data_IF_549822615249
#
_entry.id   IF_549822615249
#
_cell.length_a   1.000
_cell.length_b   1.000
_cell.length_c   1.000
_cell.angle_alpha   90.00
_cell.angle_beta   90.00
_cell.angle_gamma   90.00
#
_symmetry.space_group_name_H-M   'P 1'
#
loop_
_entity.id
_entity.type
_entity.pdbx_description
1 polymer ?
#
# COMPACT_ATOMS: atom_id res chain seq x y z
N UNK A 1 61.86 42.05 -11.52
CA UNK A 1 62.20 43.65 -10.75
C UNK A 1 60.93 43.18 -9.75
N UNK A 2 61.36 42.89 -8.34
CA UNK A 2 62.19 43.95 -7.56
C UNK A 2 61.74 45.37 -7.25
N UNK A 3 61.10 45.28 -6.32
CA UNK A 3 60.67 46.73 -5.90
C UNK A 3 60.41 46.54 -4.39
N UNK A 4 60.21 46.85 -3.39
CA UNK A 4 60.45 47.76 -2.03
C UNK A 4 58.93 48.93 -1.89
N UNK A 5 58.89 49.49 -1.02
CA UNK A 5 59.09 49.07 0.37
C UNK A 5 58.29 50.54 0.60
N UNK A 6 58.09 50.15 2.32
CA UNK A 6 57.57 51.31 3.14
C UNK A 6 56.41 52.36 2.75
N UNK A 7 55.87 52.38 4.18
CA UNK A 7 55.34 53.42 4.91
C UNK A 7 54.11 53.67 5.51
N UNK A 8 53.68 52.92 6.86
CA UNK A 8 52.70 54.04 7.79
C UNK A 8 53.55 55.29 8.42
N UNK A 9 53.21 56.01 9.13
CA UNK A 9 52.53 56.47 10.33
C UNK A 9 51.39 57.29 10.18
N UNK A 10 50.91 57.37 10.67
CA UNK A 10 50.53 58.26 12.20
C UNK A 10 48.95 58.67 12.74
N UNK A 11 48.61 57.57 13.73
CA UNK A 11 48.39 58.32 15.67
C UNK A 11 46.98 58.94 15.46
N UNK A 12 46.44 58.75 15.99
CA UNK A 12 45.85 59.21 17.06
C UNK A 12 44.81 58.64 18.19
N UNK A 13 44.93 58.68 19.52
CA UNK A 13 44.61 57.89 20.89
C UNK A 13 43.36 58.31 21.15
N UNK A 14 43.26 57.42 21.86
CA UNK A 14 41.75 57.37 23.07
C UNK A 14 41.22 55.86 23.23
N UNK A 15 41.96 54.73 24.41
CA UNK A 15 41.57 54.79 25.17
C UNK A 15 40.64 53.77 26.16
N UNK A 16 41.00 52.49 25.82
CA UNK A 16 39.90 51.91 27.13
C UNK A 16 38.95 51.76 27.59
N UNK A 17 38.38 50.86 27.14
CA UNK A 17 37.50 49.90 28.12
C UNK A 17 36.92 48.37 27.00
N UNK A 18 37.30 47.23 27.64
CA UNK A 18 37.47 46.00 27.76
C UNK A 18 35.73 45.83 28.72
N UNK A 19 34.87 45.23 28.15
CA UNK A 19 33.84 44.84 28.67
C UNK A 19 33.17 43.87 27.73
N UNK A 20 33.27 42.67 28.20
CA UNK A 20 32.48 41.17 27.00
C UNK A 20 30.88 41.75 26.52
N UNK A 21 31.48 41.06 25.52
CA UNK A 21 29.53 40.18 25.09
C UNK A 21 30.17 39.45 23.62
N UNK A 22 29.70 38.42 23.42
CA UNK A 22 30.35 37.09 22.91
C UNK A 22 29.44 37.22 21.80
N UNK A 23 29.40 37.17 20.60
CA UNK A 23 29.14 37.02 19.46
C UNK A 23 29.08 35.91 18.91
N UNK A 24 27.85 34.67 19.16
CA UNK A 24 28.05 33.57 18.73
C UNK A 24 26.32 33.81 18.00
N UNK A 25 26.20 34.27 17.18
CA UNK A 25 25.57 33.70 15.80
C UNK A 25 25.22 32.88 15.62
N UNK A 26 24.70 32.07 16.17
CA UNK A 26 24.50 30.83 16.04
C UNK A 26 22.53 30.62 15.45
N UNK A 27 23.07 30.65 14.25
CA UNK A 27 21.64 30.37 12.57
C UNK A 27 21.13 28.97 13.23
N UNK A 28 20.09 28.68 13.94
CA UNK A 28 19.57 27.52 14.60
C UNK A 28 18.62 27.99 13.16
N UNK A 29 18.67 27.51 12.00
CA UNK A 29 17.70 26.87 11.28
C UNK A 29 17.29 25.57 12.06
N UNK A 30 16.21 26.34 12.61
CA UNK A 30 14.59 25.20 13.11
C UNK A 30 14.01 24.61 12.06
N UNK A 31 14.50 23.68 11.71
CA UNK A 31 14.06 22.77 10.38
C UNK A 31 12.98 21.69 11.34
N UNK A 32 11.75 22.64 11.01
CA UNK A 32 10.53 21.63 11.26
C UNK A 32 10.39 20.41 11.87
N UNK A 33 10.20 20.28 12.93
CA UNK A 33 9.72 19.02 13.87
C UNK A 33 8.54 19.00 13.42
N UNK A 34 8.43 18.14 12.56
CA UNK A 34 6.68 17.47 12.05
C UNK A 34 6.28 17.03 13.27
N UNK A 35 4.95 17.89 13.74
CA UNK A 35 3.87 18.10 14.55
C UNK A 35 2.90 17.87 13.20
N UNK A 36 1.80 16.85 13.88
CA UNK A 36 0.51 17.05 13.29
C UNK A 36 -0.32 17.81 14.42
N UNK A 37 -0.22 19.25 14.29
CA UNK A 37 -1.13 19.66 15.25
C UNK A 37 -2.89 19.43 14.51
N UNK A 38 -3.62 19.80 15.37
CA UNK A 38 -5.08 20.49 15.41
C UNK A 38 -5.00 21.02 14.20
N UNK A 39 -3.89 22.10 13.62
CA UNK A 39 -3.15 22.93 12.47
C UNK A 39 -4.09 22.14 11.10
N UNK A 40 -5.25 22.37 10.40
CA UNK A 40 -5.47 21.70 9.27
C UNK A 40 -4.58 22.05 8.71
N UNK A 41 -3.67 22.80 8.16
CA UNK A 41 -2.54 23.33 7.04
C UNK A 41 -1.16 22.53 7.29
N UNK A 42 -0.80 21.92 8.70
CA UNK A 42 0.18 21.08 8.50
C UNK A 42 -0.59 19.51 8.33
N UNK A 43 -1.50 19.48 8.97
CA UNK A 43 -2.22 17.86 8.39
C UNK A 43 -2.51 17.58 6.71
N UNK A 44 -2.95 19.12 6.26
CA UNK A 44 -2.61 18.81 4.40
C UNK A 44 -1.38 18.93 4.00
N UNK A 45 -0.61 19.15 4.34
CA UNK A 45 0.74 19.97 3.89
C UNK A 45 1.40 18.01 4.14
N UNK A 46 1.34 17.48 4.67
CA UNK A 46 1.89 15.99 5.35
C UNK A 46 1.23 14.67 4.45
N UNK A 47 -0.37 14.88 5.02
CA UNK A 47 -1.12 13.30 4.64
C UNK A 47 -1.90 13.89 3.56
N UNK A 48 -2.09 15.55 3.04
CA UNK A 48 -3.22 15.61 1.68
C UNK A 48 -2.46 15.24 0.29
N UNK A 49 -1.32 14.76 0.55
CA UNK A 49 -0.93 14.98 -1.29
C UNK A 49 -1.38 14.75 -2.05
N UNK A 50 -3.12 13.94 -1.76
CA UNK A 50 -4.45 13.58 -2.89
C UNK A 50 -5.17 14.50 -3.14
N UNK A 51 -5.00 15.96 -2.38
CA UNK A 51 -6.12 17.06 -2.73
C UNK A 51 -7.80 16.33 -2.37
N UNK A 52 -7.85 15.01 -2.20
CA UNK A 52 -8.80 14.65 -1.65
C UNK A 52 -9.76 14.70 -0.52
N UNK A 53 -9.12 15.59 0.65
CA UNK A 53 -9.30 16.09 1.43
C UNK A 53 -10.40 14.63 2.53
N UNK A 54 -9.38 13.98 2.27
CA UNK A 54 -9.63 12.34 3.12
C UNK A 54 -8.43 12.19 4.19
N UNK A 55 -8.94 11.21 5.17
CA UNK A 55 -8.59 11.07 6.53
C UNK A 55 -8.46 9.91 6.67
N UNK A 56 -7.22 9.75 6.59
CA UNK A 56 -7.11 7.81 7.00
C UNK A 56 -6.32 7.56 8.52
N UNK A 57 -6.00 8.50 9.12
CA UNK A 57 -5.71 9.17 10.66
C UNK A 57 -6.09 8.42 11.65
N UNK A 58 -5.41 7.73 12.58
CA UNK A 58 -6.25 7.24 13.81
C UNK A 58 -6.43 8.42 14.21
N UNK A 59 -7.75 8.15 15.54
CA UNK A 59 -8.20 9.52 16.22
C UNK A 59 -7.37 8.87 17.51
N UNK A 60 -6.66 8.69 17.82
CA UNK A 60 -5.11 8.88 19.32
C UNK A 60 -4.07 9.41 18.40
N UNK A 61 -3.88 9.50 17.50
CA UNK A 61 -2.76 10.23 16.71
C UNK A 61 -2.66 11.78 16.76
N UNK A 62 -3.86 12.13 17.16
CA UNK A 62 -3.47 14.24 17.34
C UNK A 62 -4.23 14.14 18.36
N UNK A 63 -2.48 14.77 19.04
CA UNK A 63 -2.27 14.90 20.74
C UNK A 63 -3.54 16.67 21.00
N UNK A 64 -3.79 16.25 22.25
CA UNK A 64 -3.95 17.69 22.10
C UNK A 64 -3.03 18.62 22.88
N UNK A 65 -2.66 19.91 22.99
CA UNK A 65 -1.50 20.61 23.17
C UNK A 65 -1.34 20.95 24.30
N UNK A 66 -2.48 20.81 25.21
CA UNK A 66 -2.36 21.08 26.82
C UNK A 66 -1.63 19.78 27.59
N UNK A 67 -1.32 18.14 26.76
CA UNK A 67 -0.75 17.28 27.65
C UNK A 67 0.88 17.62 27.11
N UNK A 68 1.11 18.29 25.97
CA UNK A 68 2.78 18.51 25.97
C UNK A 68 3.19 19.46 26.62
N UNK A 69 2.28 20.61 27.26
CA UNK A 69 2.13 21.62 28.29
C UNK A 69 3.08 20.51 29.91
N UNK A 70 2.25 19.81 30.16
CA UNK A 70 2.93 19.21 31.20
C UNK A 70 4.08 18.10 31.42
N UNK A 71 4.50 17.89 29.80
CA UNK A 71 5.15 16.99 29.52
C UNK A 71 6.85 17.93 29.59
N UNK A 72 6.79 19.18 28.98
CA UNK A 72 8.33 19.70 29.05
C UNK A 72 9.35 19.85 30.56
N UNK A 73 8.32 19.29 31.46
CA UNK A 73 9.05 19.24 32.66
C UNK A 73 10.07 18.13 32.84
N UNK A 74 9.99 16.97 32.42
CA UNK A 74 10.78 16.01 31.84
C UNK A 74 11.25 15.79 30.86
N UNK A 75 12.45 15.21 30.54
CA UNK A 75 13.60 15.07 29.76
C UNK A 75 12.90 14.19 28.87
N UNK A 76 11.78 13.55 28.83
CA UNK A 76 10.76 12.91 28.09
C UNK A 76 10.44 13.05 26.73
N UNK A 77 10.82 14.38 26.54
CA UNK A 77 10.22 14.77 24.73
C UNK A 77 10.33 14.23 23.69
N UNK A 78 11.47 13.86 23.79
CA UNK A 78 12.43 12.72 22.79
C UNK A 78 11.45 11.41 22.95
N UNK A 79 10.86 11.27 23.69
CA UNK A 79 10.00 9.82 23.71
C UNK A 79 8.70 9.69 23.15
N UNK A 80 8.02 10.66 23.43
CA UNK A 80 6.76 11.18 23.12
C UNK A 80 6.17 11.32 21.49
N UNK A 81 7.30 12.18 21.07
CA UNK A 81 7.62 12.77 19.38
C UNK A 81 7.49 11.43 18.61
N UNK A 82 8.25 10.55 18.85
CA UNK A 82 8.90 9.11 18.14
C UNK A 82 8.07 8.20 18.80
N UNK A 83 7.02 7.81 19.14
CA UNK A 83 6.26 6.46 19.38
C UNK A 83 5.84 6.18 17.99
N UNK A 84 6.59 5.66 17.39
CA UNK A 84 6.25 4.73 16.43
C UNK A 84 4.86 4.65 16.29
N UNK A 85 4.31 4.44 15.48
CA UNK A 85 2.83 4.02 14.99
C UNK A 85 2.94 2.50 15.88
N UNK A 86 1.57 2.66 16.31
CA UNK A 86 1.27 0.99 17.01
C UNK A 86 0.84 0.68 15.57
N UNK A 87 0.48 -0.61 15.94
CA UNK A 87 -0.10 -1.87 14.64
C UNK A 87 -1.45 -1.61 14.58
N UNK A 88 -2.41 -0.68 15.50
CA UNK A 88 -3.60 -0.50 15.43
C UNK A 88 -4.32 0.62 15.32
N UNK A 89 -3.07 1.27 14.56
CA UNK A 89 -3.16 2.77 14.23
C UNK A 89 -3.49 2.04 12.22
N UNK A 90 -2.21 1.39 12.30
CA UNK A 90 -2.23 0.60 10.91
C UNK A 90 -3.66 -0.17 10.72
N UNK A 91 -4.02 -0.48 11.55
CA UNK A 91 -5.70 -1.13 11.11
C UNK A 91 -7.24 -0.36 10.87
N UNK A 92 -6.73 0.79 11.93
CA UNK A 92 -7.37 1.68 11.59
C UNK A 92 -7.20 2.33 10.19
N UNK A 93 -6.45 2.90 9.77
CA UNK A 93 -5.91 3.28 8.67
C UNK A 93 -6.51 2.20 7.47
N UNK A 94 -6.35 1.25 7.51
CA UNK A 94 -7.06 -0.07 6.68
C UNK A 94 -8.14 -0.25 6.46
N UNK A 95 -9.23 -0.45 7.67
CA UNK A 95 -10.65 -0.02 7.94
C UNK A 95 -11.09 1.18 7.25
N UNK A 96 -10.72 2.50 7.34
CA UNK A 96 -10.99 3.27 6.47
C UNK A 96 -10.90 2.89 5.13
N UNK A 97 -9.48 2.14 4.54
CA UNK A 97 -9.73 2.27 3.27
C UNK A 97 -10.44 1.19 2.36
N UNK A 98 -10.65 0.19 3.53
CA UNK A 98 -11.90 -0.56 3.09
C UNK A 98 -13.00 -0.26 2.95
N UNK A 99 -13.30 0.19 3.83
CA UNK A 99 -14.87 0.56 3.61
C UNK A 99 -15.04 1.93 2.59
N UNK A 100 -14.07 2.62 2.53
CA UNK A 100 -13.65 3.75 0.91
C UNK A 100 -13.97 2.80 -0.26
N UNK A 101 -12.85 1.74 0.01
CA UNK A 101 -13.42 -0.15 -0.99
C UNK A 101 -14.57 -0.11 -1.86
N UNK A 102 -15.67 -0.88 -0.54
CA UNK A 102 -16.68 -1.06 -0.61
C UNK A 102 -18.10 0.00 -1.09
N UNK A 103 -17.67 1.34 0.05
CA UNK A 103 -18.64 2.40 -0.23
C UNK A 103 -18.32 3.50 -1.59
N UNK A 104 -17.23 3.40 -2.01
CA UNK A 104 -17.16 4.34 -2.70
C UNK A 104 -16.77 5.56 -2.42
N UNK A 105 -16.58 5.78 -1.35
CA UNK A 105 -16.89 6.74 -0.63
C UNK A 105 -16.11 7.38 0.87
N UNK A 106 -15.42 8.14 1.37
CA UNK A 106 -14.19 8.53 2.16
C UNK A 106 -14.90 8.41 3.58
N UNK A 107 -14.55 7.63 4.62
CA UNK A 107 -15.35 7.36 5.82
C UNK A 107 -14.87 8.50 6.34
N UNK A 108 -13.95 9.25 6.85
CA UNK A 108 -13.85 10.45 7.39
C UNK A 108 -12.79 11.74 6.50
N UNK A 109 -13.37 12.81 6.77
CA UNK A 109 -12.43 13.51 6.55
C UNK A 109 -11.57 14.02 7.41
N UNK A 110 -10.46 15.54 7.69
CA UNK A 110 -10.28 16.21 8.81
C UNK A 110 -11.11 16.30 9.85
N UNK A 111 -12.07 17.15 9.54
CA UNK A 111 -13.36 17.71 10.45
C UNK A 111 -13.99 16.42 10.86
N UNK A 112 -14.52 15.51 9.97
CA UNK A 112 -15.13 14.68 10.63
C UNK A 112 -14.34 13.34 12.17
N UNK A 113 -12.93 14.06 11.27
CA UNK A 113 -11.90 12.93 12.18
C UNK A 113 -12.15 13.72 13.74
N UNK A 114 -11.97 14.70 13.89
CA UNK A 114 -11.72 15.68 14.79
C UNK A 114 -13.47 15.48 15.77
N UNK A 115 -14.26 15.11 14.93
CA UNK A 115 -15.43 15.15 15.61
C UNK A 115 -15.72 13.75 16.16
N UNK A 116 -15.42 12.39 15.39
CA UNK A 116 -15.51 11.27 15.80
C UNK A 116 -14.08 11.20 16.81
N UNK A 117 -13.01 11.52 16.98
CA UNK A 117 -12.45 12.45 18.54
C UNK A 117 -13.45 12.38 19.87
N UNK A 118 -14.07 13.34 19.44
CA UNK A 118 -14.94 13.84 20.50
C UNK A 118 -16.27 13.25 20.87
N UNK A 119 -16.61 11.95 20.44
CA UNK A 119 -18.00 11.06 20.12
C UNK A 119 -19.04 11.79 19.30
N UNK A 120 -18.62 12.83 18.39
CA UNK A 120 -19.49 13.30 17.85
C UNK A 120 -20.28 12.93 16.52
N UNK A 121 -19.51 12.12 16.08
CA UNK A 121 -19.66 11.68 14.23
C UNK A 121 -19.77 10.15 14.91
N UNK A 122 -20.82 9.49 14.15
CA UNK A 122 -20.79 8.53 13.83
C UNK A 122 -20.87 7.54 12.62
N UNK A 123 -19.79 6.65 12.09
CA UNK A 123 -19.61 6.16 11.24
C UNK A 123 -20.02 5.20 10.31
N UNK A 124 -21.07 4.48 11.45
CA UNK A 124 -21.74 3.50 11.08
C UNK A 124 -22.92 3.74 9.89
N UNK A 125 -23.43 4.91 9.72
CA UNK A 125 -24.15 4.81 8.34
C UNK A 125 -23.86 4.65 7.08
N UNK A 126 -21.97 4.83 6.99
CA UNK A 126 -21.68 4.43 5.71
C UNK A 126 -20.85 3.45 5.87
N UNK A 127 -20.62 2.73 6.77
CA UNK A 127 -20.24 1.25 6.89
C UNK A 127 -21.61 0.00 6.95
N UNK A 128 -22.31 0.61 7.05
CA UNK A 128 -23.82 0.22 6.85
C UNK A 128 -24.46 -0.40 5.65
N UNK A 129 -23.77 0.55 4.34
CA UNK A 129 -23.82 0.62 3.03
C UNK A 129 -22.96 -0.75 2.41
N UNK A 130 -22.43 -1.41 3.70
CA UNK A 130 -21.69 -2.01 2.83
C UNK A 130 -22.15 -4.00 2.50
N UNK A 131 -22.59 -4.50 1.37
CA UNK A 131 -23.78 -5.17 1.29
C UNK A 131 -23.14 -6.86 2.29
N UNK A 132 -21.58 -6.99 2.32
CA UNK A 132 -21.51 -8.41 2.85
C UNK A 132 -21.44 -8.16 4.68
N UNK A 133 -22.07 -8.83 5.24
CA UNK A 133 -22.10 -8.80 6.69
C UNK A 133 -20.66 -8.56 7.43
N UNK A 134 -19.74 -10.23 6.80
CA UNK A 134 -18.78 -10.14 7.83
C UNK A 134 -17.51 -9.34 7.43
N UNK A 135 -17.94 -8.74 6.20
CA UNK A 135 -17.10 -7.46 5.85
C UNK A 135 -17.56 -6.31 6.73
N UNK A 136 -18.60 -6.13 6.95
CA UNK A 136 -19.37 -5.31 7.78
C UNK A 136 -18.91 -5.13 9.01
N UNK A 137 -18.54 -6.41 9.46
CA UNK A 137 -18.28 -7.12 10.87
C UNK A 137 -16.72 -6.57 11.18
N UNK A 138 -16.15 -6.81 10.54
CA UNK A 138 -14.47 -6.84 10.25
C UNK A 138 -14.53 -4.95 10.04
N UNK A 139 -14.95 -4.36 9.34
CA UNK A 139 -14.47 -3.10 9.46
C UNK A 139 -15.28 -2.37 10.71
N UNK A 140 -16.08 -2.58 11.21
CA UNK A 140 -16.84 -1.81 12.43
C UNK A 140 -15.56 -1.73 13.67
N UNK A 141 -14.87 -3.35 13.28
CA UNK A 141 -13.90 -3.39 14.87
C UNK A 141 -12.87 -3.00 14.59
N UNK A 142 -12.60 -2.66 13.04
CA UNK A 142 -11.43 -2.00 13.02
C UNK A 142 -11.28 -0.74 13.12
N UNK A 143 -12.70 0.25 13.09
CA UNK A 143 -12.96 1.91 13.07
C UNK A 143 -12.76 2.31 14.84
N UNK A 144 -12.84 0.72 15.26
CA UNK A 144 -13.43 1.47 16.69
C UNK A 144 -12.46 2.35 17.35
N UNK A 145 -12.85 3.41 18.27
CA UNK A 145 -12.24 4.71 18.46
C UNK A 145 -11.13 4.30 19.83
N UNK A 146 -11.58 2.88 20.34
CA UNK A 146 -10.01 2.60 21.29
C UNK A 146 -9.31 1.40 20.37
N UNK A 147 -8.19 2.09 20.62
CA UNK A 147 -7.05 1.56 19.91
C UNK A 147 -7.08 -0.04 20.51
N UNK A 148 -6.89 -0.47 21.81
CA UNK A 148 -6.90 -1.71 22.78
C UNK A 148 -8.19 -2.44 21.96
N UNK A 149 -9.37 -2.00 21.46
CA UNK A 149 -10.47 -3.19 21.06
C UNK A 149 -10.27 -3.54 19.72
N UNK A 150 -9.06 -2.64 18.61
CA UNK A 150 -8.88 -3.54 17.48
C UNK A 150 -8.06 -4.78 17.63
N UNK A 151 -8.67 -5.51 17.18
CA UNK A 151 -7.66 -7.09 17.05
C UNK A 151 -6.39 -6.74 16.12
N UNK A 152 -5.53 -7.42 16.27
CA UNK A 152 -4.42 -7.93 15.64
C UNK A 152 -4.61 -8.43 13.89
N UNK A 153 -3.61 -7.92 12.97
CA UNK A 153 -3.57 -8.19 11.64
C UNK A 153 -4.03 -9.91 11.17
N UNK A 154 -3.17 -10.40 12.30
CA UNK A 154 -3.51 -12.23 12.66
C UNK A 154 -4.61 -12.23 12.59
N UNK A 155 -4.93 -11.75 14.06
CA UNK A 155 -6.79 -12.10 14.55
C UNK A 155 -7.15 -12.28 13.20
N UNK A 156 -7.28 -11.24 12.50
CA UNK A 156 -8.93 -10.54 11.73
C UNK A 156 -8.57 -11.91 10.57
N UNK A 157 -6.94 -12.15 9.94
CA UNK A 157 -7.15 -13.16 9.40
C UNK A 157 -7.68 -14.54 9.59
N UNK A 158 -7.89 -14.58 11.07
CA UNK A 158 -7.96 -16.31 11.09
C UNK A 158 -9.50 -16.35 11.20
N UNK A 159 -10.39 -14.94 11.49
CA UNK A 159 -11.61 -14.81 11.68
C UNK A 159 -12.05 -14.63 10.88
N UNK A 160 -11.97 -14.24 9.83
CA UNK A 160 -11.94 -14.42 8.32
C UNK A 160 -12.28 -15.50 7.46
N UNK A 161 -11.36 -16.17 7.74
CA UNK A 161 -10.93 -17.41 6.67
C UNK A 161 -12.13 -18.71 6.64
N UNK A 162 -12.51 -18.66 4.82
CA UNK A 162 -13.77 -19.37 4.54
C UNK A 162 -15.23 -18.28 4.64
N UNK A 163 -14.51 -16.64 5.41
CA UNK A 163 -15.50 -15.90 4.84
C UNK A 163 -15.59 -15.01 3.90
N UNK A 164 -14.59 -13.91 4.26
CA UNK A 164 -14.45 -12.75 3.34
C UNK A 164 -13.32 -13.05 2.38
N UNK A 165 -12.60 -14.48 2.86
CA UNK A 165 -10.99 -14.61 2.46
C UNK A 165 -11.06 -16.36 1.62
N UNK A 166 -11.43 -16.40 0.45
CA UNK A 166 -11.37 -17.85 0.15
C UNK A 166 -10.20 -18.33 0.98
N UNK A 167 -10.47 -19.79 1.13
CA UNK A 167 -9.27 -21.17 1.67
C UNK A 167 -8.01 -21.08 0.93
N UNK A 168 -8.18 -20.82 -0.54
CA UNK A 168 -6.68 -21.03 -0.90
C UNK A 168 -5.89 -19.60 -0.89
N UNK A 169 -6.37 -18.65 -0.15
CA UNK A 169 -5.86 -17.26 0.54
C UNK A 169 -4.81 -18.54 1.29
N UNK A 170 -5.05 -18.80 2.40
CA UNK A 170 -4.33 -19.36 3.68
C UNK A 170 -3.54 -20.42 3.10
N UNK A 171 -3.82 -21.06 2.05
CA UNK A 171 -3.49 -22.57 2.03
C UNK A 171 -1.98 -22.29 1.16
N UNK A 172 -2.26 -21.62 0.49
CA UNK A 172 -1.20 -21.07 -0.70
C UNK A 172 -0.92 -19.88 -1.47
N UNK A 173 -1.60 -18.98 -1.28
CA UNK A 173 -1.84 -17.54 -2.13
C UNK A 173 -0.79 -16.91 -0.94
N UNK A 174 -1.20 -16.57 0.52
CA UNK A 174 -0.23 -16.03 1.54
C UNK A 174 1.46 -16.45 1.34
N UNK A 175 1.76 -17.56 1.63
CA UNK A 175 2.87 -18.19 1.75
C UNK A 175 3.93 -17.86 0.61
N UNK A 176 2.97 -18.54 -0.74
CA UNK A 176 3.65 -17.87 -1.94
C UNK A 176 3.96 -16.31 -1.99
N UNK A 177 3.44 -15.60 -2.15
CA UNK A 177 2.97 -14.14 -2.19
C UNK A 177 4.32 -13.95 -1.20
N UNK A 178 4.37 -14.10 0.06
CA UNK A 178 5.25 -13.85 1.01
C UNK A 178 6.68 -13.89 0.76
N UNK A 179 6.70 -15.06 -0.15
CA UNK A 179 8.01 -16.00 -0.64
C UNK A 179 8.51 -14.66 -2.12
N UNK A 180 7.50 -14.09 -2.56
CA UNK A 180 7.93 -13.39 -4.03
C UNK A 180 8.28 -12.26 -3.40
N UNK A 181 7.88 -11.53 -2.17
CA UNK A 181 7.51 -10.08 -1.66
C UNK A 181 9.14 -10.01 -1.10
N UNK A 182 9.72 -11.00 -0.70
CA UNK A 182 11.04 -10.58 -0.60
C UNK A 182 12.04 -10.12 -1.14
N UNK A 183 11.79 -10.49 -2.52
CA UNK A 183 12.74 -9.73 -3.37
C UNK A 183 11.72 -9.23 -4.35
N UNK A 184 10.97 -8.02 -4.25
CA UNK A 184 10.29 -7.10 -4.84
C UNK A 184 11.03 -6.58 -6.05
N UNK A 185 11.72 -7.20 -6.76
CA UNK A 185 11.38 -6.55 -8.13
C UNK A 185 10.71 -7.10 -9.47
N UNK A 186 9.96 -6.61 -10.29
CA UNK A 186 8.95 -6.40 -11.35
C UNK A 186 9.13 -7.61 -12.36
N UNK A 187 10.39 -7.45 -12.34
CA UNK A 187 11.05 -8.85 -13.40
C UNK A 187 11.36 -10.12 -12.28
N UNK A 188 11.95 -10.12 -11.39
CA UNK A 188 11.90 -11.52 -10.95
C UNK A 188 10.08 -12.12 -10.23
N UNK A 189 9.72 -11.44 -10.40
CA UNK A 189 8.21 -11.87 -10.05
C UNK A 189 7.59 -12.10 -10.91
N UNK A 190 7.58 -11.80 -12.24
CA UNK A 190 7.22 -12.15 -13.45
C UNK A 190 7.95 -14.05 -13.89
N UNK A 191 8.92 -13.56 -14.05
CA UNK A 191 10.10 -14.79 -13.99
C UNK A 191 9.78 -16.00 -12.86
N UNK A 192 9.43 -15.79 -11.63
CA UNK A 192 9.38 -16.76 -10.66
C UNK A 192 7.48 -17.09 -11.09
N UNK A 193 7.03 -16.55 -11.35
CA UNK A 193 5.45 -16.64 -11.67
C UNK A 193 5.58 -17.65 -12.57
N UNK A 194 6.20 -17.19 -13.75
CA UNK A 194 6.05 -18.02 -14.98
C UNK A 194 6.98 -19.59 -14.84
N UNK A 195 8.12 -19.26 -13.97
CA UNK A 195 8.86 -21.12 -13.52
C UNK A 195 7.51 -21.55 -12.65
N UNK A 196 7.22 -21.29 -11.78
CA UNK A 196 6.32 -21.86 -10.88
C UNK A 196 5.08 -21.96 -11.17
N UNK A 197 4.66 -21.79 -12.33
CA UNK A 197 3.13 -21.78 -13.02
C UNK A 197 2.39 -23.26 -13.01
N UNK A 198 2.96 -24.19 -13.47
CA UNK A 198 2.94 -25.34 -13.44
C UNK A 198 2.49 -25.97 -11.65
N UNK A 199 3.37 -25.94 -10.61
CA UNK A 199 2.90 -25.62 -9.58
C UNK A 199 1.71 -24.93 -8.77
N UNK A 200 1.97 -23.83 -9.61
CA UNK A 200 0.09 -22.86 -9.05
C UNK A 200 -0.90 -23.16 -9.53
N UNK A 201 -0.76 -24.04 -11.05
CA UNK A 201 -1.69 -24.47 -11.44
C UNK A 201 -1.79 -26.13 -10.75
N UNK A 202 -1.18 -26.56 -10.35
CA UNK A 202 -1.65 -27.97 -10.25
C UNK A 202 -1.95 -28.10 -8.22
N UNK A 203 -1.39 -26.64 -7.59
CA UNK A 203 -2.16 -26.55 -6.30
C UNK A 203 -3.25 -26.07 -6.01
N UNK A 204 -3.79 -25.22 -7.33
CA UNK A 204 -5.11 -24.66 -7.69
C UNK A 204 -6.34 -25.34 -8.04
N UNK A 205 -5.58 -26.30 -9.08
CA UNK A 205 -6.15 -27.12 -9.84
C UNK A 205 -7.20 -28.65 -9.37
N UNK A 206 -5.46 -29.48 -8.38
CA UNK A 206 -5.50 -30.58 -8.81
C UNK A 206 -6.04 -31.13 -7.15
N UNK A 207 -6.68 -30.31 -6.22
CA UNK A 207 -7.34 -30.79 -5.56
C UNK A 207 -8.89 -31.59 -6.39
N UNK A 208 -8.99 -31.45 -7.06
CA UNK A 208 -10.04 -31.86 -8.03
C UNK A 208 -10.50 -33.18 -8.64
N UNK A 209 -9.09 -33.81 -8.13
CA UNK A 209 -8.84 -35.16 -8.78
C UNK A 209 -9.20 -36.10 -8.15
N UNK A 210 -9.27 -36.20 -6.59
CA UNK A 210 -8.93 -37.56 -5.73
C UNK A 210 -10.44 -37.72 -4.80
N UNK A 211 -11.29 -36.83 -4.93
CA UNK A 211 -12.66 -36.76 -4.26
C UNK A 211 -13.53 -37.70 -5.25
N UNK A 212 -13.75 -38.93 -4.88
CA UNK A 212 -14.15 -40.12 -5.57
C UNK A 212 -15.81 -39.42 -5.46
N UNK A 213 -15.96 -39.53 -6.49
CA UNK A 213 -17.79 -39.60 -7.36
C UNK A 213 -18.87 -39.69 -6.10
N UNK A 214 -19.52 -38.13 -5.66
CA UNK A 214 -20.76 -38.24 -5.24
C UNK A 214 -20.57 -36.67 -4.12
N UNK A 215 -21.01 -36.07 -5.07
CA UNK A 215 -21.66 -34.64 -4.65
C UNK A 215 -21.76 -33.17 -5.25
N UNK A 216 -22.58 -33.31 -6.31
CA UNK A 216 -22.63 -32.09 -7.83
C UNK A 216 -22.80 -30.68 -7.24
N UNK A 217 -23.00 -30.29 -5.50
CA UNK A 217 -23.32 -29.33 -5.09
C UNK A 217 -21.83 -28.86 -4.67
N UNK A 218 -20.92 -29.09 -4.36
CA UNK A 218 -19.36 -29.08 -3.54
C UNK A 218 -18.49 -28.17 -4.76
N UNK A 219 -18.67 -29.04 -5.96
CA UNK A 219 -17.75 -28.59 -7.40
C UNK A 219 -17.76 -26.69 -7.98
N UNK A 220 -18.63 -26.07 -7.33
CA UNK A 220 -19.29 -25.10 -7.97
C UNK A 220 -17.93 -24.23 -7.15
N UNK A 221 -18.32 -23.68 -6.15
CA UNK A 221 -17.94 -23.02 -5.31
C UNK A 221 -16.45 -23.41 -5.22
N UNK A 222 -16.01 -24.18 -5.12
CA UNK A 222 -13.89 -24.26 -5.34
C UNK A 222 -13.98 -24.14 -6.25
N UNK A 223 -14.29 -24.50 -7.26
CA UNK A 223 -14.04 -24.24 -9.02
C UNK A 223 -13.63 -22.50 -8.96
N UNK A 224 -14.65 -21.67 -8.42
CA UNK A 224 -15.04 -20.34 -8.49
C UNK A 224 -14.07 -19.87 -7.75
N UNK A 225 -13.45 -20.52 -6.25
CA UNK A 225 -12.45 -19.98 -5.35
C UNK A 225 -10.96 -20.40 -6.32
N UNK A 226 -10.62 -21.28 -6.93
CA UNK A 226 -9.55 -21.07 -8.08
C UNK A 226 -9.04 -20.49 -9.11
N UNK A 227 -10.64 -20.22 -9.66
CA UNK A 227 -10.46 -19.15 -10.48
C UNK A 227 -10.55 -17.64 -9.77
N UNK A 228 -11.19 -17.19 -8.73
CA UNK A 228 -10.58 -15.89 -8.00
C UNK A 228 -9.29 -16.02 -7.89
N UNK A 229 -8.59 -17.02 -7.27
CA UNK A 229 -6.88 -17.10 -6.59
C UNK A 229 -6.17 -16.82 -8.16
N UNK A 230 -6.50 -17.35 -8.95
CA UNK A 230 -5.51 -16.95 -10.30
C UNK A 230 -5.86 -16.00 -10.68
N UNK A 231 -7.04 -15.49 -10.74
CA UNK A 231 -7.41 -13.43 -10.95
C UNK A 231 -6.51 -12.37 -10.51
N UNK A 232 -6.16 -12.84 -8.89
CA UNK A 232 -5.35 -12.11 -8.08
C UNK A 232 -3.86 -12.63 -8.59
N UNK A 233 -3.38 -13.87 -8.96
CA UNK A 233 -2.06 -13.94 -9.88
C UNK A 233 -1.98 -13.20 -10.83
N UNK A 234 -2.99 -13.14 -11.86
CA UNK A 234 -3.10 -12.28 -13.04
C UNK A 234 -3.04 -11.19 -13.14
N UNK A 235 -3.65 -10.48 -12.02
CA UNK A 235 -3.57 -9.12 -11.76
C UNK A 235 -2.12 -8.68 -10.65
N UNK A 236 -1.58 -9.26 -10.47
CA UNK A 236 -0.21 -8.90 -9.86
C UNK A 236 1.01 -9.39 -10.78
N UNK A 237 0.75 -10.50 -11.73
CA UNK A 237 1.32 -10.06 -13.30
C UNK A 237 0.97 -9.19 -14.21
N UNK A 238 0.23 -8.62 -14.02
CA UNK A 238 -0.38 -7.61 -15.17
C UNK A 238 0.14 -6.07 -14.42
N UNK A 239 0.13 -5.83 -13.24
CA UNK A 239 1.25 -4.82 -12.61
C UNK A 239 2.47 -4.93 -12.76
N UNK A 240 2.52 -5.74 -12.80
CA UNK A 240 4.78 -6.09 -13.19
C UNK A 240 4.65 -5.99 -14.20
N UNK A 241 4.56 -5.98 -15.62
CA UNK A 241 4.17 -6.10 -16.67
C UNK A 241 4.16 -5.06 -16.98
N UNK A 242 3.58 -3.91 -16.41
CA UNK A 242 3.80 -1.83 -16.50
C UNK A 242 5.35 -1.35 -16.44
N UNK A 243 5.85 -2.34 -15.38
CA UNK A 243 7.46 -1.74 -14.92
C UNK A 243 8.63 -2.77 -15.13
N UNK A 244 8.44 -3.61 -16.28
CA UNK A 244 9.26 -4.54 -16.67
C UNK A 244 10.63 -3.82 -17.37
N UNK A 245 11.70 -3.91 -16.83
CA UNK A 245 12.71 -3.08 -17.46
C UNK A 245 13.69 -4.11 -18.59
N UNK A 246 13.36 -5.63 -18.37
CA UNK A 246 14.15 -6.78 -19.43
C UNK A 246 13.44 -6.73 -20.41
N UNK A 247 13.92 -7.13 -21.69
CA UNK A 247 13.41 -7.79 -22.35
C UNK A 247 12.68 -9.13 -22.72
N UNK A 248 14.11 -10.16 -21.82
CA UNK A 248 13.93 -11.12 -21.15
C UNK A 248 12.53 -11.45 -20.69
N UNK A 249 12.09 -10.73 -19.33
CA UNK A 249 10.93 -10.71 -18.43
C UNK A 249 9.67 -10.00 -19.56
N UNK A 250 9.73 -9.29 -20.29
CA UNK A 250 8.50 -8.94 -21.35
C UNK A 250 8.22 -10.10 -22.23
N UNK A 251 9.06 -11.13 -22.92
CA UNK A 251 8.71 -12.47 -23.59
C UNK A 251 7.80 -13.35 -22.40
N UNK A 252 8.66 -13.94 -21.11
CA UNK A 252 8.37 -14.31 -20.05
C UNK A 252 6.70 -14.28 -19.73
N UNK A 253 6.84 -12.69 -19.66
CA UNK A 253 5.43 -12.07 -19.44
C UNK A 253 4.45 -12.37 -20.31
N UNK A 254 4.30 -12.10 -21.39
CA UNK A 254 3.97 -13.02 -22.56
C UNK A 254 3.32 -14.19 -22.85
N UNK A 255 4.36 -15.06 -22.06
CA UNK A 255 4.27 -16.63 -22.32
C UNK A 255 3.69 -16.86 -21.32
N UNK A 256 3.73 -16.23 -20.08
CA UNK A 256 2.59 -16.25 -18.87
C UNK A 256 1.60 -15.74 -19.24
N UNK A 257 0.70 -15.00 -20.05
CA UNK A 257 -0.19 -14.53 -20.44
C UNK A 257 -0.98 -15.97 -21.03
N UNK A 258 -0.03 -16.28 -22.15
CA UNK A 258 -0.68 -17.49 -22.61
C UNK A 258 -0.90 -18.59 -21.94
N UNK A 259 0.01 -19.09 -21.15
CA UNK A 259 -0.79 -20.04 -20.20
C UNK A 259 -1.59 -19.23 -19.17
N UNK A 260 -2.06 -18.32 -19.37
CA UNK A 260 -2.95 -17.83 -18.26
C UNK A 260 -4.28 -18.11 -19.13
N UNK A 261 -4.57 -17.47 -20.27
CA UNK A 261 -5.56 -16.97 -21.67
C UNK A 261 -6.62 -18.39 -21.20
N UNK A 262 -5.77 -19.40 -21.13
CA UNK A 262 -6.95 -20.96 -21.63
C UNK A 262 -7.75 -21.10 -20.12
N UNK A 263 -7.21 -20.78 -19.06
CA UNK A 263 -7.92 -20.59 -17.74
C UNK A 263 -8.36 -19.86 -16.78
N UNK A 264 -9.24 -18.82 -17.92
CA UNK A 264 -9.62 -17.22 -17.57
C UNK A 264 -10.68 -16.84 -18.61
N UNK A 265 -12.01 -16.31 -17.99
CA UNK A 265 -13.24 -16.26 -19.08
C UNK A 265 -12.94 -14.96 -19.65
N UNK A 266 -13.89 -15.27 -21.23
CA UNK A 266 -13.57 -14.47 -22.05
C UNK A 266 -13.55 -12.67 -21.84
N UNK A 267 -14.19 -12.22 -20.96
CA UNK A 267 -14.55 -11.08 -20.55
C UNK A 267 -13.60 -10.42 -19.37
N UNK A 268 -12.98 -11.59 -18.53
CA UNK A 268 -10.98 -11.14 -17.86
C UNK A 268 -10.05 -10.81 -19.01
N UNK A 269 -10.36 -11.83 -20.19
CA UNK A 269 -9.01 -11.61 -21.14
C UNK A 269 -9.66 -10.51 -22.05
N UNK A 270 -10.53 -9.72 -22.34
CA UNK A 270 -11.19 -8.30 -22.86
C UNK A 270 -10.62 -7.23 -22.15
N UNK A 271 -11.23 -7.47 -20.93
CA UNK A 271 -11.21 -6.28 -19.68
C UNK A 271 -9.76 -5.75 -19.72
N UNK A 272 -8.95 -7.00 -19.01
CA UNK A 272 -7.79 -7.02 -18.37
C UNK A 272 -6.76 -7.12 -19.06
N UNK A 273 -6.28 -8.40 -19.92
CA UNK A 273 -5.26 -8.93 -20.59
C UNK A 273 -5.06 -8.30 -21.83
N UNK A 274 -6.32 -7.91 -22.95
CA UNK A 274 -6.08 -7.04 -23.90
C UNK A 274 -5.22 -5.68 -23.92
N UNK A 275 -5.73 -4.75 -22.71
CA UNK A 275 -5.16 -3.51 -22.88
C UNK A 275 -3.80 -3.61 -22.45
N UNK A 276 -3.18 -4.27 -21.96
CA UNK A 276 -1.27 -4.67 -21.23
C UNK A 276 -1.02 -4.91 -22.67
N UNK A 277 -1.41 -5.88 -23.47
CA UNK A 277 -1.01 -6.50 -24.42
C UNK A 277 -1.25 -5.50 -25.89
N UNK A 278 -1.98 -4.73 -25.77
CA UNK A 278 -2.17 -3.86 -26.91
C UNK A 278 -1.18 -2.95 -26.67
N UNK A 279 -0.99 -2.48 -25.55
CA UNK A 279 0.17 -1.31 -24.69
C UNK A 279 1.93 -2.15 -25.18
N UNK A 280 2.25 -2.96 -24.96
CA UNK A 280 2.81 -4.08 -25.69
C UNK A 280 3.21 -4.14 -27.17
N UNK A 281 2.03 -4.71 -27.76
CA UNK A 281 2.18 -4.05 -29.54
C UNK A 281 3.24 -2.47 -29.84
N UNK A 282 3.10 -1.78 -29.15
CA UNK A 282 3.36 -0.65 -29.32
C UNK A 282 5.14 -0.50 -29.35
N UNK A 283 5.63 -1.18 -28.63
CA UNK A 283 6.89 -1.52 -28.17
C UNK A 283 7.64 -1.76 -29.69
N UNK A 284 8.66 -1.21 -29.94
CA UNK A 284 9.33 -1.15 -30.79
C UNK A 284 10.12 -2.18 -31.34
N UNK A 285 10.29 -3.45 -30.69
CA UNK A 285 10.97 -4.90 -30.54
C UNK A 285 10.36 -5.82 -31.34
N UNK A 286 10.37 -6.16 -32.04
CA UNK A 286 10.08 -6.92 -33.60
C UNK A 286 9.62 -8.59 -32.56
N UNK A 287 10.63 -8.67 -31.67
CA UNK A 287 10.35 -10.29 -30.98
C UNK A 287 8.97 -10.17 -30.21
N UNK A 288 8.77 -9.29 -29.45
CA UNK A 288 7.81 -8.73 -28.46
C UNK A 288 6.38 -8.90 -29.37
N UNK A 289 6.39 -8.44 -30.78
CA UNK A 289 5.26 -8.53 -31.88
C UNK A 289 5.40 -9.74 -32.06
N UNK A 290 6.32 -10.58 -32.44
CA UNK A 290 6.22 -11.97 -33.02
C UNK A 290 5.81 -12.81 -31.95
N UNK A 291 5.71 -12.79 -30.54
CA UNK A 291 5.39 -13.58 -29.66
C UNK A 291 4.20 -13.18 -29.34
N UNK A 292 3.13 -11.74 -29.14
CA UNK A 292 2.25 -11.25 -29.36
C UNK A 292 1.25 -12.40 -30.26
N UNK A 293 1.91 -12.38 -31.86
CA UNK A 293 1.30 -12.62 -32.72
C UNK A 293 1.01 -14.61 -32.74
N UNK A 294 1.61 -14.96 -32.06
CA UNK A 294 1.78 -16.11 -31.41
C UNK A 294 1.10 -16.86 -30.24
N UNK A 295 1.05 -15.71 -29.88
CA UNK A 295 0.01 -15.84 -28.50
C UNK A 295 -1.28 -15.57 -28.60
N UNK A 296 -1.27 -15.10 -29.39
CA UNK A 296 -3.00 -14.64 -29.88
C UNK A 296 -3.25 -14.86 -31.27
N UNK A 297 -2.83 -16.19 -31.97
CA UNK A 297 -2.91 -16.40 -33.17
C UNK A 297 -5.10 -16.51 -32.85
N UNK A 298 -5.30 -16.19 -34.14
CA UNK A 298 -6.94 -16.62 -34.26
C UNK A 298 -7.29 -17.80 -33.97
N UNK A 299 -6.03 -19.05 -34.12
CA UNK A 299 -6.50 -20.61 -33.56
C UNK A 299 -7.09 -20.70 -32.05
N UNK A 300 -6.88 -19.93 -31.18
CA UNK A 300 -7.02 -19.99 -29.83
C UNK A 300 -8.82 -19.64 -29.77
N UNK A 301 -9.07 -18.43 -30.44
CA UNK A 301 -10.70 -17.72 -30.42
C UNK A 301 -11.25 -18.51 -31.32
N UNK A 302 -11.07 -19.80 -31.54
CA UNK A 302 -12.22 -20.57 -32.62
C UNK A 302 -12.06 -21.82 -32.19
N UNK A 303 -12.59 -22.60 -30.56
CA UNK A 303 -12.97 -23.37 -30.17
C UNK A 303 -14.04 -23.39 -29.12
#
# INVERSE_FOLDING_TARGET
MIGKKLKRPSSCSGSIRADDDDDDDDDDDVLNNQTIVGNPAEYYYYFNASQRNVCYLAPERFYDQTRMRNDINNDTFSTSFGKLGTSAMDIFSLGCILAELFTEQPLFTLTQMLDYRTDGYDPMPIVNKIVDIDIRAMVASMIDHDPSKRHTAEQYLDEQTGKAFPSCFYTFLLPYVQKILKEFSPDFVVYKLHRDFSYIINSLLVENNNTNENSMEIDEEKSQESSQCLLILLSLALSCMRKLKHLHSRLLALELLRLMIPLVDDQIILDRILPYVSKHKRDQSILVQTSFSKSFSPDLLSE
#
